data_IF_635698999759
#
_entry.id   IF_635698999759
#
_cell.length_a   1.000
_cell.length_b   1.000
_cell.length_c   1.000
_cell.angle_alpha   90.00
_cell.angle_beta   90.00
_cell.angle_gamma   90.00
#
_symmetry.space_group_name_H-M   'P 1'
#
loop_
_entity.id
_entity.type
_entity.pdbx_description
1 polymer ?
#
# COMPACT_ATOMS: atom_id res chain seq x y z
N UNK A 1 6.10 -31.46 -1.34
CA UNK A 1 6.50 -30.18 -0.78
C UNK A 1 6.02 -29.05 -1.49
N UNK A 2 5.39 -28.15 -1.05
CA UNK A 2 4.90 -27.21 -2.29
C UNK A 2 6.62 -26.30 -2.38
N UNK A 3 6.51 -26.04 -3.45
CA UNK A 3 7.83 -24.77 -3.90
C UNK A 3 6.99 -23.48 -3.79
N UNK A 4 7.78 -22.79 -2.36
CA UNK A 4 7.26 -21.48 -2.05
C UNK A 4 7.77 -20.43 -3.32
N UNK A 5 6.56 -19.81 -3.91
CA UNK A 5 7.39 -18.61 -4.78
C UNK A 5 8.00 -17.58 -4.18
N UNK A 6 8.29 -17.39 -2.86
CA UNK A 6 9.34 -16.44 -2.33
C UNK A 6 10.50 -17.39 -1.63
N UNK A 7 11.10 -16.38 -2.17
CA UNK A 7 12.44 -16.83 -1.86
C UNK A 7 12.65 -16.58 -0.19
N UNK A 8 12.94 -17.58 0.83
CA UNK A 8 13.58 -17.98 1.73
C UNK A 8 14.11 -16.76 2.27
N UNK A 9 15.21 -16.03 1.97
CA UNK A 9 16.13 -14.69 2.10
C UNK A 9 14.70 -13.32 2.54
N UNK A 10 13.73 -13.11 1.30
CA UNK A 10 12.90 -12.43 1.79
C UNK A 10 11.70 -12.46 3.50
N UNK A 11 11.69 -13.92 3.12
CA UNK A 11 10.63 -14.15 3.98
C UNK A 11 11.15 -13.56 5.78
N UNK A 12 12.52 -14.23 5.98
CA UNK A 12 13.53 -13.96 6.78
C UNK A 12 13.90 -12.31 7.11
N UNK A 13 14.00 -11.77 5.61
CA UNK A 13 13.87 -9.90 5.81
C UNK A 13 12.69 -9.58 6.53
N UNK A 14 11.67 -9.94 5.82
CA UNK A 14 10.24 -9.25 6.70
C UNK A 14 10.14 -9.81 8.09
N UNK A 15 10.91 -10.93 8.63
CA UNK A 15 10.74 -11.34 10.33
C UNK A 15 11.13 -10.65 10.78
N UNK A 16 12.30 -10.16 10.30
CA UNK A 16 13.51 -9.51 10.85
C UNK A 16 13.13 -7.74 11.18
N UNK A 17 12.11 -7.30 9.92
CA UNK A 17 11.88 -5.86 9.64
C UNK A 17 11.09 -5.45 11.08
N UNK A 18 9.81 -6.19 11.12
CA UNK A 18 9.12 -5.39 12.53
C UNK A 18 9.84 -5.82 13.77
N UNK A 19 11.41 -6.21 14.18
CA UNK A 19 11.66 -6.00 15.30
C UNK A 19 12.66 -4.38 15.22
N UNK A 20 12.84 -3.96 14.11
CA UNK A 20 13.93 -3.67 13.68
C UNK A 20 13.36 -1.48 13.73
N UNK A 21 11.79 -1.81 13.67
CA UNK A 21 11.38 -0.30 12.84
C UNK A 21 10.62 0.23 14.38
N UNK A 22 10.22 1.09 14.35
CA UNK A 22 9.34 2.66 15.31
C UNK A 22 7.92 1.84 15.14
N UNK A 23 7.27 1.39 16.29
CA UNK A 23 6.00 1.19 15.80
C UNK A 23 5.19 2.41 15.64
N UNK A 24 5.63 3.85 15.70
CA UNK A 24 4.86 4.89 15.92
C UNK A 24 5.21 5.80 14.53
N UNK A 25 6.68 5.06 13.75
CA UNK A 25 6.81 5.13 12.73
C UNK A 25 5.45 4.69 11.50
N UNK A 26 5.20 3.39 11.99
CA UNK A 26 4.30 2.61 10.92
C UNK A 26 3.37 2.76 11.20
N UNK A 27 2.34 3.47 12.57
CA UNK A 27 1.38 3.72 12.74
C UNK A 27 1.01 5.64 12.03
N UNK A 28 1.88 6.27 11.97
CA UNK A 28 2.03 6.99 11.18
C UNK A 28 1.86 7.09 9.75
N UNK A 29 2.40 6.20 8.95
CA UNK A 29 2.49 5.78 7.61
C UNK A 29 0.76 5.74 7.36
N UNK A 30 0.34 4.23 7.99
CA UNK A 30 -0.42 3.70 7.64
C UNK A 30 -1.26 4.18 7.98
N UNK A 31 -1.74 5.57 8.84
CA UNK A 31 -2.84 6.25 9.20
C UNK A 31 -3.00 6.94 7.42
N UNK A 32 -2.36 7.95 7.26
CA UNK A 32 -2.16 8.45 5.68
C UNK A 32 -2.69 7.49 4.58
N UNK A 33 -2.37 6.30 4.70
CA UNK A 33 -2.11 5.12 3.72
C UNK A 33 -3.80 4.65 3.88
N UNK A 34 -4.77 4.44 4.91
CA UNK A 34 -5.84 4.29 5.40
C UNK A 34 -6.85 5.69 5.08
N UNK A 35 -6.20 6.93 5.03
CA UNK A 35 -7.04 8.38 4.35
C UNK A 35 -7.35 7.80 3.12
N UNK A 36 -6.48 7.20 2.25
CA UNK A 36 -6.34 7.57 1.02
C UNK A 36 -7.25 6.08 0.51
N UNK A 37 -7.05 5.62 1.26
CA UNK A 37 -8.34 4.20 0.81
C UNK A 37 -9.76 4.51 0.93
N UNK A 38 -9.64 5.15 2.45
CA UNK A 38 -11.14 5.26 2.73
C UNK A 38 -11.76 6.66 1.52
N UNK A 39 -10.46 7.56 1.26
CA UNK A 39 -11.44 8.51 0.46
C UNK A 39 -11.02 7.98 -1.16
N UNK A 40 -10.71 7.24 -2.00
CA UNK A 40 -10.74 6.59 -2.80
C UNK A 40 -11.68 5.72 -3.14
N UNK A 41 -12.23 5.42 -1.89
CA UNK A 41 -13.27 3.91 -1.91
C UNK A 41 -14.44 4.73 -1.72
N UNK A 42 -14.80 6.34 -1.07
CA UNK A 42 -15.73 6.64 -0.63
C UNK A 42 -17.63 6.53 -1.23
N UNK A 43 -16.97 6.25 -2.35
CA UNK A 43 -18.53 5.87 -3.16
C UNK A 43 -19.15 4.57 -3.17
N UNK A 44 -18.59 3.89 -2.63
CA UNK A 44 -18.61 2.02 -2.13
C UNK A 44 -18.81 2.09 -0.85
N UNK A 45 -19.33 1.06 -0.48
CA UNK A 45 -19.84 0.41 1.00
C UNK A 45 -19.11 -1.01 1.20
N UNK A 46 -18.08 -1.17 1.65
CA UNK A 46 -17.76 -2.37 1.72
C UNK A 46 -18.10 -3.33 3.04
N UNK A 47 -18.94 -5.00 2.96
CA UNK A 47 -18.84 -5.56 3.98
C UNK A 47 -17.93 -6.09 4.75
N UNK A 48 -16.97 -7.05 3.66
CA UNK A 48 -15.78 -8.07 4.03
C UNK A 48 -15.25 -7.44 3.35
N UNK A 49 -13.44 -7.14 3.91
CA UNK A 49 -12.38 -6.77 3.19
C UNK A 49 -11.38 -7.58 3.88
N UNK A 50 -10.57 -7.97 2.74
CA UNK A 50 -9.12 -8.28 3.13
C UNK A 50 -7.65 -7.32 2.65
N UNK A 51 -7.34 -7.03 3.85
CA UNK A 51 -5.94 -6.73 3.60
C UNK A 51 -4.79 -7.63 3.33
N UNK A 52 -4.37 -7.94 2.32
CA UNK A 52 -2.72 -8.71 1.52
C UNK A 52 -1.61 -8.24 1.80
N UNK A 53 -1.02 -8.69 2.80
CA UNK A 53 0.57 -8.32 3.05
C UNK A 53 -0.37 -7.58 4.12
N UNK A 54 -0.58 -7.32 4.94
CA UNK A 54 -1.14 -6.75 6.09
C UNK A 54 -0.15 -6.09 6.91
N UNK A 55 1.13 -6.47 6.94
CA UNK A 55 2.38 -6.13 7.66
C UNK A 55 1.66 -6.19 9.20
N UNK A 56 2.21 -5.34 10.14
CA UNK A 56 1.73 -5.38 11.29
C UNK A 56 0.08 -4.75 11.45
N UNK A 57 -0.58 -4.84 10.78
CA UNK A 57 -2.39 -4.18 11.11
C UNK A 57 -2.66 -2.74 11.44
N UNK A 58 -1.37 -2.51 11.03
CA UNK A 58 -1.53 -0.75 11.59
C UNK A 58 -2.93 -0.05 10.73
N UNK A 59 -2.76 -0.66 9.49
CA UNK A 59 -3.93 0.26 8.06
C UNK A 59 -5.24 -0.61 8.91
N UNK A 60 -5.77 -1.37 8.70
CA UNK A 60 -6.57 -2.34 9.50
C UNK A 60 -7.06 -2.17 10.94
N UNK A 61 -6.08 -1.38 12.01
CA UNK A 61 -6.43 -0.98 12.96
C UNK A 61 -7.03 0.94 12.64
N UNK A 62 -6.44 1.63 11.96
CA UNK A 62 -7.36 2.59 11.73
C UNK A 62 -9.17 2.40 10.72
N UNK A 63 -8.73 1.50 9.54
CA UNK A 63 -9.98 1.44 8.99
C UNK A 63 -11.16 0.36 10.04
N UNK A 64 -10.57 0.14 10.82
CA UNK A 64 -11.39 -0.60 12.32
C UNK A 64 -11.86 0.55 13.33
N UNK A 65 -11.06 1.91 13.57
CA UNK A 65 -11.05 2.87 14.14
C UNK A 65 -12.21 4.04 13.57
N UNK A 66 -12.28 3.66 12.09
CA UNK A 66 -12.96 4.76 11.41
C UNK A 66 -14.44 3.86 10.89
N UNK A 67 -15.06 2.88 11.60
CA UNK A 67 -16.12 1.70 11.07
C UNK A 67 -16.12 1.47 9.33
N UNK A 68 -14.58 1.28 8.73
CA UNK A 68 -14.74 0.72 7.02
C UNK A 68 -15.61 0.24 6.99
N UNK A 69 -15.45 -1.04 6.95
CA UNK A 69 -16.24 -2.32 7.19
C UNK A 69 -16.22 -3.34 8.57
N UNK A 70 -17.71 -3.70 8.21
CA UNK A 70 -17.66 -4.86 9.73
C UNK A 70 -16.64 -5.63 10.03
N UNK A 71 -16.48 -6.64 8.92
CA UNK A 71 -15.60 -7.63 8.46
C UNK A 71 -14.41 -7.36 7.82
N UNK A 72 -13.27 -7.27 9.02
CA UNK A 72 -11.69 -7.42 8.50
C UNK A 72 -11.14 -8.71 8.41
N UNK A 73 -10.02 -9.34 7.45
CA UNK A 73 -9.50 -9.90 7.81
C UNK A 73 -7.96 -9.78 6.85
N UNK A 74 -6.82 -10.34 7.40
CA UNK A 74 -5.51 -10.16 6.84
C UNK A 74 -5.21 -11.65 6.57
N UNK A 75 -4.08 -11.57 5.66
CA UNK A 75 -2.73 -12.15 5.22
C UNK A 75 -1.66 -11.82 5.18
N UNK A 76 -0.77 -12.52 5.93
CA UNK A 76 0.63 -11.51 6.28
C UNK A 76 1.78 -12.74 5.41
N UNK A 77 3.12 -12.78 4.96
CA UNK A 77 3.67 -13.34 4.74
C UNK A 77 4.56 -14.14 5.98
N UNK A 78 4.99 -13.41 7.34
CA UNK A 78 6.15 -13.20 7.86
C UNK A 78 4.88 -13.53 9.62
N UNK A 79 5.53 -14.78 9.73
CA UNK A 79 4.80 -14.59 11.41
C UNK A 79 5.00 -13.89 12.32
N UNK A 80 5.88 -13.16 12.58
CA UNK A 80 6.24 -11.81 13.13
C UNK A 80 4.86 -10.60 12.81
N UNK A 81 4.66 -10.41 11.98
CA UNK A 81 3.66 -9.67 11.31
C UNK A 81 2.36 -10.45 11.62
N UNK A 82 2.12 -11.55 11.42
CA UNK A 82 0.87 -11.89 12.00
C UNK A 82 0.46 -11.92 13.48
N UNK A 83 1.37 -12.34 14.29
CA UNK A 83 1.98 -11.98 15.65
C UNK A 83 1.40 -10.31 16.30
N UNK A 84 1.93 -9.80 15.66
CA UNK A 84 1.63 -8.09 15.59
C UNK A 84 0.08 -7.56 15.52
N UNK A 85 0.01 -8.21 14.23
CA UNK A 85 -1.43 -8.20 13.57
C UNK A 85 -2.56 -8.52 14.93
N UNK A 86 -2.45 -9.63 15.73
CA UNK A 86 -3.60 -10.42 16.77
C UNK A 86 -2.91 -9.70 17.96
N UNK A 87 -1.92 -9.01 18.52
CA UNK A 87 -1.87 -8.48 19.37
C UNK A 87 -2.12 -6.73 19.66
N UNK A 88 -2.88 -6.33 18.25
CA UNK A 88 -3.63 -5.23 18.53
C UNK A 88 -4.62 -5.07 18.60
N UNK A 89 -5.39 -6.49 18.79
CA UNK A 89 -6.54 -6.58 19.40
C UNK A 89 -7.68 -5.65 18.31
N UNK A 90 -7.90 -5.72 17.13
CA UNK A 90 -8.46 -4.87 16.38
C UNK A 90 -10.06 -5.62 16.30
N UNK A 91 -11.24 -5.16 16.74
CA UNK A 91 -12.60 -5.52 17.08
C UNK A 91 -13.36 -5.61 15.66
N UNK A 92 -13.19 -5.46 14.30
CA UNK A 92 -13.54 -5.38 13.24
C UNK A 92 -12.93 -7.37 12.77
N UNK A 93 -11.61 -7.35 13.39
CA UNK A 93 -10.79 -8.21 12.46
C UNK A 93 -11.36 -9.80 12.77
N UNK A 94 -12.07 -10.39 12.17
CA UNK A 94 -11.84 -11.83 11.71
C UNK A 94 -11.61 -12.63 11.49
N UNK A 95 -10.15 -12.50 11.08
CA UNK A 95 -8.90 -13.90 10.76
C UNK A 95 -8.08 -13.28 10.21
N UNK A 96 -6.50 -13.56 11.01
CA UNK A 96 -5.81 -13.45 10.36
C UNK A 96 -4.43 -14.70 9.71
N UNK A 97 -4.21 -15.06 8.56
CA UNK A 97 -3.35 -15.99 8.37
C UNK A 97 -1.98 -15.43 7.65
N UNK A 98 -0.90 -16.45 8.10
CA UNK A 98 -0.03 -16.42 7.19
C UNK A 98 -0.46 -17.07 5.62
N UNK A 99 0.13 -16.68 4.62
CA UNK A 99 0.44 -17.23 3.50
C UNK A 99 1.72 -17.63 2.99
N UNK A 100 1.44 -18.13 1.67
CA UNK A 100 2.56 -18.01 0.66
C UNK A 100 2.79 -16.89 -0.04
N UNK A 101 2.39 -15.87 -0.20
CA UNK A 101 2.46 -14.41 -0.87
C UNK A 101 1.75 -14.50 -2.31
N UNK A 102 1.30 -15.74 -2.55
CA UNK A 102 0.29 -16.05 -4.24
C UNK A 102 -0.72 -16.82 -3.86
N UNK A 103 -0.80 -17.25 -2.95
CA UNK A 103 -2.23 -18.00 -3.14
C UNK A 103 -2.72 -17.60 -2.30
N UNK A 104 -4.18 -17.56 -2.21
CA UNK A 104 -5.15 -16.85 -1.40
C UNK A 104 -6.03 -17.63 -0.99
N UNK A 105 -5.31 -18.45 0.59
CA UNK A 105 -6.89 -19.12 0.96
C UNK A 105 -8.16 -19.24 1.36
N UNK A 106 -8.71 -18.60 -0.10
CA UNK A 106 -10.21 -18.19 0.74
C UNK A 106 -11.15 -19.22 -1.00
N UNK A 107 -12.25 -19.47 -1.09
CA UNK A 107 -13.04 -19.35 -2.09
C UNK A 107 -13.34 -18.02 -2.79
N UNK A 108 -13.57 -18.51 -4.27
CA UNK A 108 -13.71 -17.02 -5.34
C UNK A 108 -14.53 -16.73 -4.84
N UNK A 109 -14.80 -14.77 -4.66
CA UNK A 109 -15.66 -14.06 -4.81
C UNK A 109 -15.95 -13.87 -3.18
N UNK A 110 -15.16 -13.98 -2.50
CA UNK A 110 -15.26 -14.31 -1.12
C UNK A 110 -14.93 -12.85 -0.53
N UNK A 111 -15.04 -12.13 -0.93
CA UNK A 111 -14.77 -10.87 -0.20
C UNK A 111 -15.26 -9.30 -1.45
N UNK A 112 -15.93 -8.27 -1.13
CA UNK A 112 -16.40 -7.22 -1.61
C UNK A 112 -14.80 -6.35 -1.99
N UNK A 113 -14.02 -6.30 -1.05
CA UNK A 113 -12.50 -5.69 -1.03
C UNK A 113 -11.25 -6.34 -1.22
N UNK A 114 -10.34 -6.23 -1.83
CA UNK A 114 -9.12 -6.88 -1.38
C UNK A 114 -8.45 -5.25 -0.98
N UNK A 115 -7.35 -5.17 -0.70
CA UNK A 115 -5.97 -4.13 -0.05
C UNK A 115 -5.29 -4.49 -0.55
N UNK A 116 -4.38 -4.00 -1.20
CA UNK A 116 -3.12 -4.34 -1.33
C UNK A 116 -2.09 -2.84 -1.68
N UNK A 117 -1.92 -2.36 -0.25
CA UNK A 117 -0.67 -1.16 -0.19
C UNK A 117 0.36 -1.57 0.48
N UNK A 118 1.04 -1.19 -0.43
CA UNK A 118 2.90 -0.98 -0.15
C UNK A 118 3.33 -2.74 -0.48
N UNK A 119 2.68 -3.61 -1.47
CA UNK A 119 3.03 -5.22 -1.35
C UNK A 119 3.42 -4.97 -3.01
N UNK A 120 3.05 -4.43 -3.64
CA UNK A 120 3.56 -4.72 -5.08
C UNK A 120 4.71 -4.44 -5.82
N UNK A 121 5.09 -3.39 -5.19
CA UNK A 121 6.82 -3.49 -5.06
C UNK A 121 7.31 -4.04 -4.92
N UNK A 122 7.48 -5.11 -3.88
CA UNK A 122 8.18 -6.47 -3.74
C UNK A 122 7.59 -7.54 -3.91
N UNK A 123 6.74 -7.39 -4.89
CA UNK A 123 6.18 -8.79 -5.43
C UNK A 123 7.16 -9.40 -6.64
N UNK A 124 7.42 -10.94 -6.66
CA UNK A 124 8.23 -11.03 -8.13
C UNK A 124 7.59 -11.59 -9.08
N UNK A 125 6.02 -11.72 -9.01
CA UNK A 125 5.36 -12.64 -9.82
C UNK A 125 4.13 -11.70 -9.75
N UNK A 126 4.26 -10.25 -10.19
CA UNK A 126 2.95 -9.70 -9.65
C UNK A 126 1.51 -10.10 -10.22
N UNK A 127 1.66 -10.26 -11.78
CA UNK A 127 0.45 -10.85 -12.69
C UNK A 127 -0.08 -12.34 -12.00
N UNK A 128 0.67 -13.11 -11.51
CA UNK A 128 -0.13 -14.12 -10.53
C UNK A 128 -0.79 -13.61 -9.47
N UNK A 129 -0.08 -12.92 -8.89
CA UNK A 129 -1.10 -12.23 -7.15
C UNK A 129 -2.06 -11.66 -7.80
N UNK A 130 -1.86 -10.91 -8.79
CA UNK A 130 -3.36 -10.14 -9.42
C UNK A 130 -4.26 -10.51 -9.68
N UNK A 131 -4.24 -11.83 -10.40
CA UNK A 131 -4.94 -13.19 -11.17
C UNK A 131 -6.24 -13.65 -9.68
N UNK A 132 -4.95 -13.87 -7.96
CA UNK A 132 -5.29 -14.61 -7.17
C UNK A 132 -6.62 -13.46 -6.34
N UNK A 133 -5.73 -11.73 -6.36
CA UNK A 133 -7.14 -11.43 -6.03
C UNK A 133 -7.97 -10.56 -6.52
N UNK A 134 -8.17 -11.01 -8.26
CA UNK A 134 -9.16 -11.19 -9.00
C UNK A 134 -10.54 -12.43 -8.94
N UNK A 135 -9.35 -13.39 -8.28
CA UNK A 135 -10.44 -14.34 -7.88
C UNK A 135 -11.25 -14.61 -6.91
N UNK A 136 -10.64 -13.79 -6.33
CA UNK A 136 -11.23 -13.49 -4.29
C UNK A 136 -11.96 -12.85 -3.89
N UNK A 137 -11.96 -11.56 -4.91
CA UNK A 137 -13.16 -10.33 -4.00
C UNK A 137 -13.12 -9.70 -5.89
N UNK A 138 -14.37 -8.36 -5.54
CA UNK A 138 -15.14 -8.00 -6.53
C UNK A 138 -14.54 -6.34 -6.51
N UNK A 139 -14.11 -6.12 -6.08
CA UNK A 139 -13.08 -4.92 -6.08
C UNK A 139 -11.56 -4.83 -5.53
N UNK A 140 -10.35 -4.46 -6.18
CA UNK A 140 -9.17 -4.42 -5.53
C UNK A 140 -8.51 -2.98 -5.46
N UNK A 141 -8.40 -2.34 -4.56
CA UNK A 141 -7.58 -1.70 -3.79
C UNK A 141 -5.90 -1.71 -4.09
N UNK A 142 -5.15 -0.88 -4.57
CA UNK A 142 -3.91 -0.86 -4.78
C UNK A 142 -2.95 0.14 -4.65
N UNK A 143 -1.95 0.22 -3.41
CA UNK A 143 -1.20 1.75 -3.59
C UNK A 143 0.17 1.63 -3.64
N UNK A 144 0.58 2.17 -4.21
CA UNK A 144 2.20 1.88 -4.51
C UNK A 144 3.04 3.21 -4.41
N UNK A 145 4.09 2.73 -3.72
CA UNK A 145 4.99 4.12 -3.98
C UNK A 145 5.31 4.76 -5.09
N UNK A 146 5.26 6.18 -5.55
CA UNK A 146 6.04 6.45 -6.77
C UNK A 146 7.52 6.64 -6.80
N UNK A 147 7.96 5.24 -7.50
CA UNK A 147 9.63 5.51 -7.12
C UNK A 147 10.21 5.96 -8.52
N UNK A 148 9.20 5.41 -9.26
CA UNK A 148 10.27 5.72 -10.85
C UNK A 148 9.87 7.56 -11.30
N UNK A 149 10.67 8.34 -10.53
CA UNK A 149 10.88 9.80 -10.75
C UNK A 149 11.93 10.44 -11.18
N UNK A 150 12.44 11.74 -11.76
CA UNK A 150 13.35 12.46 -11.87
C UNK A 150 14.42 11.76 -10.77
N UNK A 151 15.61 11.31 -11.26
CA UNK A 151 16.81 10.94 -10.03
C UNK A 151 16.71 9.77 -10.02
N UNK A 152 16.09 8.67 -10.16
CA UNK A 152 15.72 7.16 -10.08
C UNK A 152 17.45 6.67 -10.38
N UNK A 153 17.88 6.65 -11.41
CA UNK A 153 19.05 5.98 -11.50
C UNK A 153 20.13 6.54 -10.06
N UNK A 154 19.78 7.19 -9.04
CA UNK A 154 21.05 8.12 -8.60
C UNK A 154 20.32 7.07 -7.24
N UNK A 155 19.27 6.48 -6.76
CA UNK A 155 18.53 5.80 -5.76
C UNK A 155 18.75 4.10 -5.59
N UNK A 156 19.36 3.60 -6.37
CA UNK A 156 19.77 2.06 -6.51
C UNK A 156 19.69 1.80 -4.86
N UNK A 157 20.66 2.30 -4.22
CA UNK A 157 20.75 2.09 -2.45
C UNK A 157 19.66 1.96 -2.05
N UNK A 158 18.57 3.52 -2.38
CA UNK A 158 17.14 3.39 -1.33
C UNK A 158 16.18 2.13 -1.91
N UNK A 159 16.48 1.46 -2.80
CA UNK A 159 15.48 0.68 -3.45
C UNK A 159 15.67 -0.45 -3.10
N UNK A 160 17.19 -1.41 -3.01
CA UNK A 160 17.58 -2.30 -1.93
C UNK A 160 17.45 -2.26 -0.83
N UNK A 161 17.77 -1.31 -0.19
CA UNK A 161 17.25 -0.79 1.22
C UNK A 161 16.11 -1.34 1.81
N UNK A 162 14.72 -0.69 0.94
CA UNK A 162 13.36 -1.18 1.10
C UNK A 162 12.95 -2.57 0.32
N UNK A 163 13.97 -3.13 0.01
CA UNK A 163 12.84 -4.12 -0.81
C UNK A 163 12.45 -3.76 -2.11
N UNK A 164 12.34 -2.54 -3.25
CA UNK A 164 11.51 -2.29 -4.22
C UNK A 164 12.15 -3.18 -5.34
N UNK A 165 11.93 -4.02 -6.13
CA UNK A 165 12.13 -4.63 -7.16
C UNK A 165 11.54 -4.62 -7.87
N UNK A 166 10.09 -3.41 -7.60
CA UNK A 166 9.31 -3.32 -9.04
C UNK A 166 9.24 -1.45 -8.74
N UNK A 167 8.87 -0.75 -10.04
CA UNK A 167 8.77 0.58 -9.60
C UNK A 167 7.95 0.71 -10.40
N UNK A 168 6.81 1.88 -10.01
CA UNK A 168 5.36 1.86 -10.99
C UNK A 168 5.28 3.82 -10.93
N UNK A 169 4.68 4.12 -12.26
CA UNK A 169 4.30 5.09 -12.31
C UNK A 169 2.68 5.22 -12.24
N UNK A 170 1.87 6.33 -11.97
CA UNK A 170 0.66 5.89 -12.20
C UNK A 170 -0.03 5.28 -13.20
N UNK A 171 0.19 6.05 -14.53
CA UNK A 171 0.24 5.22 -15.74
C UNK A 171 0.57 3.54 -16.12
N UNK A 172 2.21 3.39 -15.66
CA UNK A 172 2.48 2.00 -15.67
C UNK A 172 1.28 0.67 -14.57
N UNK A 173 0.90 1.26 -13.65
CA UNK A 173 -0.11 0.49 -12.92
C UNK A 173 -1.59 0.47 -13.30
N UNK A 174 -2.06 1.50 -14.13
CA UNK A 174 -2.99 1.41 -14.79
C UNK A 174 -3.00 0.58 -15.83
N UNK A 175 -1.84 0.55 -16.13
CA UNK A 175 -1.56 -0.34 -18.09
C UNK A 175 -1.05 -2.04 -17.12
N UNK A 176 -0.84 -2.02 -16.13
CA UNK A 176 -0.90 -3.69 -15.24
C UNK A 176 -2.15 -3.96 -14.84
N UNK A 177 -2.86 -3.29 -14.05
CA UNK A 177 -4.07 -3.33 -13.76
C UNK A 177 -5.09 -3.86 -15.27
N UNK A 178 -5.36 -2.90 -15.97
CA UNK A 178 -5.89 -3.23 -17.03
C UNK A 178 -5.75 -5.01 -18.03
N UNK A 179 -4.39 -4.04 -18.00
CA UNK A 179 -4.05 -5.78 -18.77
C UNK A 179 -4.14 -6.93 -17.98
N UNK A 180 -4.57 -7.10 -16.69
CA UNK A 180 -5.17 -8.09 -16.43
C UNK A 180 -6.57 -8.22 -15.46
N UNK A 181 -6.73 -7.45 -16.60
CA UNK A 181 -8.71 -7.79 -16.78
C UNK A 181 -9.58 -7.06 -14.93
N UNK A 182 -8.89 -5.69 -14.80
CA UNK A 182 -9.57 -5.04 -13.65
C UNK A 182 -9.97 -3.68 -14.73
N UNK A 183 -11.12 -2.86 -14.51
CA UNK A 183 -11.84 -1.54 -14.57
C UNK A 183 -11.58 -0.49 -13.41
N UNK A 184 -10.63 0.61 -13.75
CA UNK A 184 -10.25 1.47 -12.77
C UNK A 184 -11.80 1.91 -12.40
N UNK A 185 -11.98 2.42 -11.34
CA UNK A 185 -13.35 3.16 -10.80
C UNK A 185 -13.13 4.59 -10.39
N UNK A 186 -11.71 4.44 -9.47
CA UNK A 186 -11.51 5.79 -8.99
C UNK A 186 -10.20 5.77 -8.76
N UNK A 187 -9.15 6.64 -8.70
CA UNK A 187 -7.79 7.00 -8.72
C UNK A 187 -7.75 8.07 -7.84
N UNK A 188 -6.00 8.16 -7.08
CA UNK A 188 -5.92 8.75 -6.02
C UNK A 188 -4.22 9.22 -6.15
N UNK A 189 -3.60 10.79 -6.69
CA UNK A 189 -2.02 10.88 -6.41
C UNK A 189 -1.91 11.74 -5.15
N UNK A 190 -1.13 11.25 -4.15
CA UNK A 190 -1.05 11.33 -2.73
C UNK A 190 0.33 11.95 -3.03
N UNK A 191 0.71 13.16 -2.01
CA UNK A 191 2.31 13.58 -1.59
C UNK A 191 1.98 13.17 -0.35
N UNK A 192 3.54 13.28 0.58
CA UNK A 192 3.77 12.94 1.59
C UNK A 192 3.36 14.03 2.16
N UNK A 193 2.76 13.53 3.64
CA UNK A 193 1.78 14.76 4.63
C UNK A 193 3.42 15.34 5.19
N UNK A 194 3.44 16.46 5.49
CA UNK A 194 4.48 16.62 6.48
C UNK A 194 4.34 16.45 7.90
N UNK A 195 3.63 16.11 8.27
CA UNK A 195 4.29 14.95 10.03
C UNK A 195 4.43 14.11 9.31
N UNK A 196 4.73 13.30 8.69
CA UNK A 196 5.67 12.25 8.24
C UNK A 196 6.78 12.51 7.40
N UNK A 197 6.93 13.71 6.95
CA UNK A 197 8.01 14.18 6.22
C UNK A 197 8.95 14.71 7.87
N UNK A 198 8.28 15.19 8.79
CA UNK A 198 8.80 16.02 9.69
C UNK A 198 9.32 14.43 11.06
N UNK A 199 8.58 13.93 11.11
CA UNK A 199 9.08 12.18 11.68
C UNK A 199 10.12 11.48 11.26
N UNK A 200 10.26 11.28 9.97
CA UNK A 200 11.55 10.81 8.81
C UNK A 200 12.60 11.83 9.24
N UNK A 201 12.88 13.17 8.89
CA UNK A 201 13.78 14.20 9.26
C UNK A 201 14.16 14.01 10.70
N UNK A 202 13.64 14.36 11.58
CA UNK A 202 13.87 14.46 12.63
C UNK A 202 14.30 13.33 13.62
N UNK A 203 13.44 12.18 13.87
CA UNK A 203 13.51 11.16 14.24
C UNK A 203 14.12 10.10 13.98
N UNK A 204 13.86 9.63 12.26
CA UNK A 204 14.54 8.52 12.09
C UNK A 204 15.60 9.35 11.41
N UNK A 205 15.77 10.19 10.27
CA UNK A 205 17.82 10.78 10.33
C UNK A 205 17.97 11.74 11.28
N UNK A 206 17.77 11.94 13.21
CA UNK A 206 17.93 12.28 13.46
C UNK A 206 18.57 14.53 13.46
N UNK A 207 18.34 14.41 12.47
CA UNK A 207 18.12 16.24 11.81
C UNK A 207 17.98 16.98 12.86
N UNK A 208 18.54 17.93 13.05
CA UNK A 208 18.03 18.80 14.47
C UNK A 208 16.96 19.64 13.83
N UNK A 209 15.26 19.75 14.68
CA UNK A 209 15.04 20.52 14.38
C UNK A 209 14.44 22.17 14.09
N UNK A 210 15.11 22.21 13.41
CA UNK A 210 14.61 23.86 13.25
C UNK A 210 13.60 24.80 12.64
N UNK A 211 13.20 25.81 12.95
CA UNK A 211 12.27 26.54 12.80
C UNK A 211 12.36 26.33 11.14
N UNK A 212 13.76 26.78 10.62
CA UNK A 212 13.41 27.15 8.78
C UNK A 212 13.34 25.83 8.42
N UNK A 213 13.61 24.56 9.00
CA UNK A 213 13.95 23.47 8.55
C UNK A 213 12.17 22.89 8.41
N UNK A 214 11.24 23.19 9.08
CA UNK A 214 9.86 22.57 9.47
C UNK A 214 8.83 23.70 8.45
N UNK A 215 9.44 24.96 8.90
CA UNK A 215 9.24 25.79 7.85
C UNK A 215 9.11 24.97 6.18
N UNK A 216 10.24 24.73 5.54
CA UNK A 216 10.49 24.51 4.48
C UNK A 216 9.79 23.13 3.76
N UNK A 217 9.21 21.86 4.44
CA UNK A 217 8.50 20.87 4.54
C UNK A 217 7.14 21.26 4.48
N UNK A 218 6.45 22.74 5.20
CA UNK A 218 5.74 22.75 5.12
C UNK A 218 4.90 23.23 3.85
N UNK A 219 6.16 24.80 3.30
CA UNK A 219 5.69 25.44 2.06
C UNK A 219 6.05 24.46 0.78
N UNK A 220 7.25 23.29 0.67
CA UNK A 220 7.19 22.61 0.10
C UNK A 220 5.92 21.67 -0.33
N UNK A 221 5.44 21.33 0.60
CA UNK A 221 3.70 20.69 0.71
C UNK A 221 2.90 21.71 -0.15
N UNK A 222 2.96 22.52 0.42
CA UNK A 222 1.82 23.77 -0.18
C UNK A 222 2.01 24.00 -1.50
N UNK A 223 3.26 23.96 -2.23
CA UNK A 223 3.52 24.79 -3.09
C UNK A 223 3.33 23.27 -3.92
N UNK A 224 4.04 22.11 -4.01
CA UNK A 224 3.38 21.11 -4.40
C UNK A 224 1.83 20.86 -4.72
N UNK A 225 1.16 21.02 -3.80
CA UNK A 225 -0.24 20.40 -3.45
C UNK A 225 -1.41 21.64 -4.39
N UNK A 226 -0.60 23.04 -4.46
CA UNK A 226 -1.16 24.11 -5.30
C UNK A 226 -1.02 24.36 -6.33
N UNK A 227 0.31 23.58 -7.07
CA UNK A 227 0.83 22.99 -8.19
C UNK A 227 -0.28 21.88 -9.09
N UNK A 228 -0.45 20.89 -7.99
CA UNK A 228 -1.20 19.99 -8.56
C UNK A 228 -2.65 20.34 -8.45
N UNK A 229 -3.03 21.32 -8.03
CA UNK A 229 -4.38 21.55 -7.82
C UNK A 229 -4.44 22.82 -9.70
N UNK A 230 -3.86 23.59 -9.56
CA UNK A 230 -3.59 24.43 -10.94
C UNK A 230 -3.26 23.60 -12.01
N UNK A 231 -2.51 22.80 -11.93
CA UNK A 231 -2.13 21.70 -13.44
C UNK A 231 -2.68 20.74 -13.59
N UNK A 232 -4.07 20.37 -12.41
CA UNK A 232 -4.54 19.02 -13.04
C UNK A 232 -3.92 18.18 -12.70
N UNK A 233 -4.58 16.19 -13.55
CA UNK A 233 -3.94 15.47 -12.97
C UNK A 233 -2.46 15.12 -13.33
N UNK A 234 -2.13 16.12 -14.51
CA UNK A 234 -0.86 15.94 -15.18
C UNK A 234 0.42 16.19 -13.86
N UNK A 235 0.05 17.16 -13.37
CA UNK A 235 1.03 17.86 -12.42
C UNK A 235 1.16 17.36 -11.11
N UNK A 236 -0.31 16.67 -10.51
CA UNK A 236 -0.77 16.24 -9.56
C UNK A 236 0.38 14.66 -9.96
N UNK A 237 0.32 13.81 -10.90
CA UNK A 237 1.00 12.48 -10.97
C UNK A 237 2.46 12.88 -11.01
N UNK A 238 3.01 13.99 -11.41
CA UNK A 238 4.49 14.70 -11.55
C UNK A 238 5.17 14.76 -10.10
N UNK A 239 4.13 15.56 -8.90
CA UNK A 239 4.90 15.47 -8.33
C UNK A 239 4.28 14.64 -7.17
N UNK A 240 3.67 13.80 -7.10
CA UNK A 240 3.35 12.57 -6.16
C UNK A 240 4.01 11.86 -6.01
N UNK A 241 4.00 10.82 -4.69
CA UNK A 241 4.36 10.08 -3.96
C UNK A 241 4.32 8.57 -3.50
N UNK A 242 3.09 8.84 -3.59
CA UNK A 242 1.99 7.45 -3.58
C UNK A 242 0.87 7.93 -5.12
N UNK A 243 0.50 6.58 -5.41
CA UNK A 243 -0.70 6.21 -6.49
C UNK A 243 -1.48 5.37 -5.88
N UNK A 244 -2.97 5.48 -5.36
CA UNK A 244 -3.37 5.06 -4.71
C UNK A 244 -4.89 4.52 -5.96
N UNK A 245 -5.22 3.36 -6.47
CA UNK A 245 -6.15 2.83 -7.56
C UNK A 245 -7.00 2.11 -6.41
N UNK A 246 -8.42 2.37 -7.10
CA UNK A 246 -9.83 1.27 -6.73
C UNK A 246 -9.97 0.92 -8.15
N UNK A 247 -10.30 -0.49 -8.02
CA UNK A 247 -10.57 -1.51 -9.26
C UNK A 247 -11.68 -2.28 -9.01
N UNK A 248 -12.66 -2.27 -10.42
CA UNK A 248 -13.27 -3.41 -10.11
C UNK A 248 -13.31 -4.83 -11.23
N UNK A 249 -13.38 -5.98 -10.73
CA UNK A 249 -13.06 -7.11 -11.52
C UNK A 249 -14.02 -7.00 -12.83
N UNK A 250 -13.34 -7.28 -13.90
CA UNK A 250 -13.54 -7.54 -15.21
C UNK A 250 -13.29 -8.84 -15.98
N UNK A 251 -14.63 -9.09 -16.45
CA UNK A 251 -14.77 -10.58 -16.93
C UNK A 251 -14.08 -10.37 -18.52
N UNK A 252 -13.91 -9.75 -19.06
CA UNK A 252 -13.02 -9.37 -20.81
C UNK A 252 -12.00 -8.47 -20.25
N UNK A 253 -10.52 -8.86 -21.36
CA UNK A 253 -9.36 -8.22 -21.28
C UNK A 253 -9.27 -7.24 -22.22
N UNK A 254 -9.26 -6.12 -22.30
CA UNK A 254 -9.17 -4.68 -23.13
C UNK A 254 -8.02 -4.79 -23.79
N UNK A 255 -7.29 -5.44 -24.21
CA UNK A 255 -5.71 -5.90 -24.45
C UNK A 255 -5.88 -5.31 -26.31
N UNK A 256 -6.78 -5.88 -26.98
CA UNK A 256 -6.96 -5.84 -28.27
C UNK A 256 -8.35 -5.79 -28.96
#
# INVERSE_FOLDING_TARGET
MANSFISKGVKAAYDAYYQAHDEQWRLLGARYKAQHIVHVSKSHTFKKVLEVGAGDGSILYYLDQWKFAPELHALEISKSGVAHIEAKNIPSLQSVQEFDGYHIPFPDDSFDMIILAHVLEHVEHERLLLRELKRVAKYLLIEVPKDYRFGVDTRMKHFLDYGHINMYTPTSLRFLVQSEGFRIVADECSLIHPEVSRFNAFINQKKSPSFFAKFKIELEYRLKSLLGMLGGKKQEEKWANAYTVLCSKQHDLEIF
#
